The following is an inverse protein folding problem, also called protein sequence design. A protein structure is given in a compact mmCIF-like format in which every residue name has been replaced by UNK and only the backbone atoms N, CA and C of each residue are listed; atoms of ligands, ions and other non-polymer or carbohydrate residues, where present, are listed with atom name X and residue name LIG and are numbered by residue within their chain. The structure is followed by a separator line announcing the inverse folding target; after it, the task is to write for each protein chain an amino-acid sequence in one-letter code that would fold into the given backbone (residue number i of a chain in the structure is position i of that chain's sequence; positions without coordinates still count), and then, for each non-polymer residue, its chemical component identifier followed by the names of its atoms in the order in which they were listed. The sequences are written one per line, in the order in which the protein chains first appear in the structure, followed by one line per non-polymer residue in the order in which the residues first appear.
data_IF_743854253318
#
_entry.id   IF_743854253318
#
_cell.length_a   1.000
_cell.length_b   1.000
_cell.length_c   1.000
_cell.angle_alpha   90.00
_cell.angle_beta   90.00
_cell.angle_gamma   90.00
#
_symmetry.space_group_name_H-M   'P 1'
#
loop_
_entity.id
_entity.type
_entity.pdbx_description
1 polymer ?
#
# COMPACT_ATOMS: atom_id res chain seq x y z
N UNK A 1 -45.55 28.36 -5.34
CA UNK A 1 -45.47 26.82 -4.41
C UNK A 1 -43.73 26.78 -4.71
N UNK A 2 -43.24 26.01 -3.84
CA UNK A 2 -41.94 26.78 -3.14
C UNK A 2 -40.80 25.38 -4.02
N UNK A 3 -39.57 26.39 -5.05
CA UNK A 3 -38.30 25.69 -5.41
C UNK A 3 -37.95 24.77 -4.51
N UNK A 4 -37.47 23.59 -5.63
CA UNK A 4 -36.98 22.89 -4.78
C UNK A 4 -35.37 23.02 -4.76
N UNK A 5 -34.63 23.30 -3.55
CA UNK A 5 -33.45 23.86 -3.39
C UNK A 5 -32.38 22.77 -3.88
N UNK A 6 -31.38 22.91 -4.94
CA UNK A 6 -30.53 21.90 -5.55
C UNK A 6 -29.38 22.11 -4.31
N UNK A 7 -29.49 20.43 -3.53
CA UNK A 7 -28.63 20.76 -2.50
C UNK A 7 -26.76 20.57 -3.46
N UNK A 8 -26.03 21.75 -3.25
CA UNK A 8 -24.90 21.60 -4.04
C UNK A 8 -23.92 21.50 -2.74
N UNK A 9 -23.48 20.10 -3.30
CA UNK A 9 -22.78 19.07 -2.82
C UNK A 9 -21.10 20.14 -2.24
N UNK A 10 -21.30 20.42 -0.81
CA UNK A 10 -20.27 20.76 -0.41
C UNK A 10 -18.74 20.39 -0.61
N UNK A 11 -18.08 20.39 -2.06
CA UNK A 11 -16.72 19.72 -1.51
C UNK A 11 -15.86 20.09 -0.68
N UNK A 12 -15.76 18.90 -0.10
CA UNK A 12 -14.64 19.26 1.16
C UNK A 12 -13.28 19.85 0.30
N UNK A 13 -12.61 20.53 1.76
CA UNK A 13 -10.90 20.63 0.64
C UNK A 13 -10.81 19.69 0.55
N UNK A 14 -9.48 19.46 -0.83
CA UNK A 14 -9.14 18.72 -1.20
C UNK A 14 -8.24 18.39 -0.25
N UNK A 15 -8.45 17.63 0.86
CA UNK A 15 -7.68 16.61 1.66
C UNK A 15 -6.69 15.79 0.60
N UNK A 16 -5.35 15.94 0.80
CA UNK A 16 -4.67 15.35 0.01
C UNK A 16 -4.76 13.63 -0.24
N UNK A 17 -5.17 13.46 -0.94
CA UNK A 17 -5.07 11.73 -1.04
C UNK A 17 -3.50 11.41 -1.05
N UNK A 18 -3.46 10.39 -0.44
CA UNK A 18 -2.30 9.96 -0.74
C UNK A 18 -1.12 9.73 -1.72
N UNK A 19 -0.48 9.75 -2.59
CA UNK A 19 0.18 9.36 -3.53
C UNK A 19 0.79 8.23 -3.45
N UNK A 20 1.29 7.75 -2.48
CA UNK A 20 1.95 6.85 -2.11
C UNK A 20 1.87 6.12 -0.76
N UNK A 21 1.65 4.76 -0.96
CA UNK A 21 1.26 3.69 0.14
C UNK A 21 2.76 3.03 0.21
N UNK A 22 3.09 2.13 1.82
CA UNK A 22 3.97 1.60 1.85
C UNK A 22 3.19 0.09 2.50
N UNK A 23 2.64 -0.72 2.45
CA UNK A 23 2.26 -2.33 2.40
C UNK A 23 3.49 -2.59 3.40
N UNK A 24 3.33 -2.92 4.58
CA UNK A 24 4.69 -3.51 5.09
C UNK A 24 4.12 -4.86 5.77
N UNK A 25 4.20 -6.22 5.32
CA UNK A 25 3.81 -7.53 5.53
C UNK A 25 4.42 -8.69 5.39
N UNK A 26 4.74 -9.70 6.53
CA UNK A 26 5.18 -11.27 6.31
C UNK A 26 4.57 -12.00 4.77
N UNK A 27 3.50 -11.78 4.70
CA UNK A 27 3.30 -12.76 3.62
C UNK A 27 2.53 -11.47 2.57
N UNK A 28 2.80 -12.06 1.07
CA UNK A 28 2.32 -11.29 0.11
C UNK A 28 2.34 -12.35 -1.29
N UNK A 29 1.50 -12.37 -2.37
CA UNK A 29 0.25 -13.23 -2.28
C UNK A 29 0.69 -15.09 -2.23
N UNK A 30 2.08 -15.46 -2.74
CA UNK A 30 2.18 -16.56 -2.95
C UNK A 30 2.30 -17.37 -1.64
N UNK A 31 1.90 -16.66 -0.58
CA UNK A 31 1.74 -17.52 0.99
C UNK A 31 0.31 -17.15 0.96
N UNK A 32 -0.61 -18.63 0.69
CA UNK A 32 -1.95 -18.43 0.89
C UNK A 32 -2.45 -18.81 2.55
N UNK A 33 -2.35 -17.40 2.65
CA UNK A 33 -3.19 -16.90 3.97
C UNK A 33 -4.01 -15.63 3.83
N UNK A 34 -4.95 -15.42 4.53
CA UNK A 34 -5.38 -14.45 4.74
C UNK A 34 -5.06 -12.84 4.60
N UNK A 35 -3.90 -12.84 5.30
CA UNK A 35 -3.11 -11.43 5.09
C UNK A 35 -2.76 -11.36 3.99
N UNK A 36 -1.99 -12.39 3.20
CA UNK A 36 -1.42 -12.55 2.18
C UNK A 36 -2.65 -11.76 0.81
N UNK A 37 -3.74 -12.95 0.82
CA UNK A 37 -5.00 -12.19 -0.20
C UNK A 37 -5.43 -11.04 -0.18
N UNK A 38 -5.78 -10.66 1.30
CA UNK A 38 -6.28 -9.21 1.42
C UNK A 38 -4.92 -7.69 1.26
N UNK A 39 -3.75 -8.25 1.37
CA UNK A 39 -3.14 -6.92 1.00
C UNK A 39 -2.69 -6.86 -0.50
N UNK A 40 -2.19 -8.23 -1.15
CA UNK A 40 -2.70 -8.06 -2.82
C UNK A 40 -3.97 -7.69 -3.07
N UNK A 41 -5.02 -7.93 -2.72
CA UNK A 41 -6.58 -7.11 -3.50
C UNK A 41 -6.49 -5.73 -3.28
N UNK A 42 -6.24 -5.16 -1.48
CA UNK A 42 -6.16 -3.96 -1.42
C UNK A 42 -4.98 -3.31 -2.53
N UNK A 43 -3.62 -3.72 -2.53
CA UNK A 43 -2.59 -2.73 -3.45
C UNK A 43 -2.75 -3.21 -4.37
N UNK A 44 -3.50 -3.56 -5.39
CA UNK A 44 -4.36 -3.73 -6.78
C UNK A 44 -5.33 -2.74 -6.52
N UNK A 45 -6.25 -2.50 -5.57
CA UNK A 45 -7.30 -1.54 -5.83
C UNK A 45 -6.58 0.06 -5.24
N UNK A 46 -5.58 0.19 -4.75
CA UNK A 46 -5.01 1.44 -4.61
C UNK A 46 -4.57 1.72 -5.62
N UNK A 47 -3.80 0.73 -6.15
CA UNK A 47 -3.12 0.93 -7.66
C UNK A 47 -4.10 1.24 -9.28
N UNK A 48 -5.60 0.57 -8.87
CA UNK A 48 -6.30 0.72 -9.75
C UNK A 48 -6.72 2.73 -9.76
N UNK A 49 -6.76 3.03 -8.38
CA UNK A 49 -7.12 4.95 -8.22
C UNK A 49 -5.90 5.80 -8.08
N UNK A 50 -4.91 4.89 -9.15
CA UNK A 50 -3.46 5.63 -9.26
C UNK A 50 -2.29 6.22 -7.92
N UNK A 51 -2.62 5.59 -7.23
CA UNK A 51 -1.62 5.32 -6.04
C UNK A 51 -0.74 4.82 -6.01
N UNK A 52 0.63 5.10 -5.86
CA UNK A 52 1.55 4.65 -5.88
C UNK A 52 2.26 3.91 -4.93
N UNK A 53 1.87 2.15 -5.05
CA UNK A 53 1.90 1.31 -4.27
C UNK A 53 3.21 0.57 -3.86
N UNK A 54 3.91 0.66 -2.88
CA UNK A 54 5.64 0.18 -2.21
C UNK A 54 4.61 -1.10 -1.20
N UNK A 55 4.81 -2.82 -1.56
CA UNK A 55 4.93 -3.41 -0.74
C UNK A 55 6.50 -4.17 -0.09
N UNK A 56 6.51 -3.65 1.02
CA UNK A 56 7.90 -4.25 1.74
C UNK A 56 7.05 -5.93 2.28
N UNK A 57 8.25 -6.30 1.86
CA UNK A 57 8.05 -8.02 2.35
C UNK A 57 9.04 -8.92 2.74
N UNK A 58 8.77 -10.46 2.88
CA UNK A 58 9.30 -11.73 3.27
C UNK A 58 10.51 -11.47 1.89
N UNK A 59 12.16 -11.63 2.00
CA UNK A 59 12.90 -12.29 1.15
C UNK A 59 12.70 -13.43 0.79
N UNK A 60 11.74 -13.49 -0.20
CA UNK A 60 11.55 -15.20 -1.02
C UNK A 60 11.02 -14.79 -2.16
N UNK A 61 11.84 -15.75 -3.28
CA UNK A 61 11.89 -15.59 -4.65
C UNK A 61 10.71 -15.74 -5.33
N UNK A 62 9.70 -16.36 -4.52
CA UNK A 62 8.50 -16.82 -5.36
C UNK A 62 7.48 -15.68 -5.63
N UNK A 63 7.84 -14.47 -4.50
CA UNK A 63 6.80 -13.51 -4.65
C UNK A 63 7.01 -12.35 -5.91
N UNK A 64 6.22 -12.33 -6.33
CA UNK A 64 5.84 -11.42 -7.52
C UNK A 64 4.81 -10.05 -7.55
N UNK A 65 5.30 -9.30 -8.28
CA UNK A 65 4.01 -8.18 -8.14
C UNK A 65 3.22 -8.41 -9.18
N UNK A 66 2.33 -7.87 -8.80
CA UNK A 66 0.61 -8.07 -9.16
C UNK A 66 0.18 -6.82 -10.18
N UNK A 67 0.94 -5.88 -10.11
CA UNK A 67 0.40 -5.02 -11.03
C UNK A 67 1.60 -4.03 -11.32
N UNK A 68 1.76 -2.82 -12.46
CA UNK A 68 3.46 -2.23 -13.07
C UNK A 68 3.04 -1.10 -12.02
N UNK A 69 1.96 -0.74 -11.44
CA UNK A 69 2.38 0.48 -10.41
C UNK A 69 2.45 0.02 -9.25
N UNK A 70 2.64 -1.52 -8.82
CA UNK A 70 2.76 -2.21 -7.33
C UNK A 70 4.02 -2.42 -7.41
N UNK A 71 5.44 -1.66 -7.00
CA UNK A 71 6.38 -2.60 -6.31
C UNK A 71 6.82 -2.76 -5.28
N UNK A 72 6.97 -4.65 -5.82
CA UNK A 72 7.54 -5.06 -4.39
C UNK A 72 9.12 -5.38 -4.43
N UNK A 73 9.64 -4.70 -2.87
CA UNK A 73 10.01 -4.78 -2.13
C UNK A 73 10.76 -6.22 -0.98
N UNK A 74 11.21 -6.98 -1.60
CA UNK A 74 11.63 -8.27 -0.96
C UNK A 74 13.05 -8.07 0.02
N UNK A 75 12.73 -7.61 1.16
CA UNK A 75 14.28 -6.92 1.59
C UNK A 75 13.95 -7.31 3.35
N UNK A 76 12.82 -8.17 3.68
CA UNK A 76 13.34 -8.32 5.31
C UNK A 76 13.24 -9.61 5.43
N UNK A 77 14.59 -10.29 5.47
CA UNK A 77 15.25 -11.55 5.83
C UNK A 77 14.30 -12.09 7.37
N UNK A 78 14.05 -11.13 7.82
CA UNK A 78 13.88 -11.93 9.54
C UNK A 78 13.28 -10.72 10.28
N UNK A 79 11.87 -10.67 10.86
CA UNK A 79 10.91 -9.94 11.53
C UNK A 79 11.35 -9.90 12.82
N UNK A 80 12.52 -10.48 12.88
CA UNK A 80 13.05 -10.16 14.86
C UNK A 80 13.63 -8.17 14.87
N UNK A 81 13.09 -7.53 16.02
CA UNK A 81 12.92 -6.10 15.94
C UNK A 81 14.67 -5.59 15.61
N UNK A 82 15.75 -6.87 16.27
CA UNK A 82 16.94 -6.06 15.98
C UNK A 82 17.40 -6.13 13.93
N UNK A 83 16.32 -6.61 13.44
CA UNK A 83 16.52 -6.68 12.01
C UNK A 83 15.58 -5.55 11.58
N UNK A 84 15.04 -5.07 12.15
CA UNK A 84 13.49 -3.93 11.99
C UNK A 84 14.19 -2.65 11.14
N UNK A 85 15.55 -2.36 12.13
CA UNK A 85 16.31 -1.23 11.47
C UNK A 85 16.44 -0.89 10.16
N UNK A 86 16.89 -2.04 9.65
CA UNK A 86 17.42 -2.55 8.20
C UNK A 86 16.18 -1.65 7.05
N UNK A 87 14.78 -2.37 7.20
CA UNK A 87 13.70 -1.56 6.54
C UNK A 87 13.14 -0.21 7.10
N UNK A 88 13.23 0.10 8.08
CA UNK A 88 12.99 1.60 8.31
C UNK A 88 14.11 2.82 7.94
N UNK A 89 14.91 2.14 7.47
CA UNK A 89 15.81 2.79 6.66
C UNK A 89 15.35 3.17 5.45
N UNK A 90 14.49 1.71 4.79
CA UNK A 90 13.95 1.64 3.57
C UNK A 90 12.87 2.42 3.46
N UNK A 91 12.11 2.37 4.21
CA UNK A 91 10.88 3.37 4.61
C UNK A 91 11.87 4.63 4.27
N UNK A 92 12.24 4.88 5.39
CA UNK A 92 12.47 6.30 5.23
C UNK A 92 13.14 6.74 3.71
N UNK A 93 13.44 6.14 3.03
CA UNK A 93 14.00 6.47 1.65
C UNK A 93 13.11 6.18 0.80
N UNK A 94 12.36 5.35 1.12
CA UNK A 94 10.99 5.65 0.30
C UNK A 94 10.05 6.75 0.30
N UNK A 95 9.49 7.68 1.36
CA UNK A 95 8.61 8.61 1.72
C UNK A 95 7.46 8.06 1.11
N UNK A 96 6.97 7.36 2.01
CA UNK A 96 5.63 6.74 2.23
C UNK A 96 4.82 8.02 2.62
N UNK A 97 3.72 8.39 1.83
CA UNK A 97 2.48 9.44 2.03
C UNK A 97 2.00 8.86 3.83
N UNK A 98 2.04 7.10 3.58
CA UNK A 98 0.74 6.70 4.54
C UNK A 98 2.06 5.47 4.55
#
# INVERSE_FOLDING_TARGET
MVSATERKVRSKPSERYPKKVAMVTGSFPDDPCGVGDYTARLSQELARQGINVCVLTTDLPEIKPLHPSITVCKVVKSWRLCNTFRFVRFLKAMKPDI
#
